data_IF_673015649262
#
_entry.id   IF_673015649262
#
_cell.length_a   1.000
_cell.length_b   1.000
_cell.length_c   1.000
_cell.angle_alpha   90.00
_cell.angle_beta   90.00
_cell.angle_gamma   90.00
#
_symmetry.space_group_name_H-M   'P 1'
#
loop_
_entity.id
_entity.type
_entity.pdbx_description
1 polymer ?
#
# COMPACT_ATOMS: atom_id res chain seq x y z
N UNK A 1 -2.32 14.52 -6.94
CA UNK A 1 -2.62 13.61 -6.09
C UNK A 1 -3.87 14.21 -4.90
N UNK A 2 -4.98 14.34 -4.83
CA UNK A 2 -6.20 14.64 -4.18
C UNK A 2 -6.56 13.85 -3.36
N UNK A 3 -6.14 14.38 -1.83
CA UNK A 3 -6.07 13.33 -0.68
C UNK A 3 -7.36 12.98 -0.26
N UNK A 4 -7.56 12.49 0.64
CA UNK A 4 -8.80 12.39 1.60
C UNK A 4 -9.87 13.46 1.79
N UNK A 5 -8.89 14.38 2.20
CA UNK A 5 -9.50 15.78 2.80
C UNK A 5 -9.97 16.64 1.59
N UNK A 6 -9.90 16.41 0.46
CA UNK A 6 -10.23 17.02 -1.00
C UNK A 6 -11.24 16.67 -1.60
N UNK A 7 -12.07 14.97 -0.94
CA UNK A 7 -13.18 14.88 -1.34
C UNK A 7 -14.12 15.30 -0.35
N UNK A 8 -13.93 15.56 0.87
CA UNK A 8 -14.83 15.83 2.10
C UNK A 8 -15.27 17.54 1.70
N UNK A 9 -13.58 18.37 1.49
CA UNK A 9 -14.03 19.55 1.04
C UNK A 9 -14.64 20.33 0.05
N UNK A 10 -15.46 19.67 -0.92
CA UNK A 10 -15.72 20.24 -2.23
C UNK A 10 -14.64 20.58 -3.08
N UNK A 11 -14.10 20.79 -2.60
CA UNK A 11 -12.99 21.32 -3.92
C UNK A 11 -12.49 20.44 -4.78
N UNK A 12 -12.74 19.73 -4.68
CA UNK A 12 -11.71 18.47 -5.82
C UNK A 12 -12.98 17.98 -6.96
N UNK A 13 -14.52 18.51 -6.97
CA UNK A 13 -15.04 18.65 -8.61
C UNK A 13 -14.80 19.87 -8.65
N UNK A 14 -14.11 20.01 -10.01
CA UNK A 14 -14.01 21.16 -11.11
C UNK A 14 -14.64 20.69 -12.20
N UNK A 15 -16.39 21.93 -12.22
CA UNK A 15 -16.81 21.05 -13.20
C UNK A 15 -16.56 20.64 -14.55
N UNK A 16 -17.03 19.51 -15.03
CA UNK A 16 -16.57 19.12 -16.58
C UNK A 16 -15.16 18.75 -16.62
N UNK A 17 -14.24 18.56 -15.22
CA UNK A 17 -12.96 17.76 -14.88
C UNK A 17 -13.20 16.45 -15.13
N UNK A 18 -11.81 15.90 -15.30
CA UNK A 18 -11.35 14.60 -13.94
C UNK A 18 -11.12 14.24 -13.00
N UNK A 19 -11.87 14.00 -11.93
CA UNK A 19 -11.03 13.32 -10.24
C UNK A 19 -10.54 12.45 -11.09
N UNK A 20 -9.25 12.08 -10.23
CA UNK A 20 -8.60 11.10 -9.99
C UNK A 20 -8.03 10.32 -8.70
N UNK A 21 -8.57 9.23 -8.18
CA UNK A 21 -8.50 9.05 -6.74
C UNK A 21 -7.42 8.07 -7.21
N UNK A 22 -6.49 8.02 -6.15
CA UNK A 22 -5.23 6.70 -6.10
C UNK A 22 -5.97 5.52 -4.93
N UNK A 23 -5.52 4.75 -4.60
CA UNK A 23 -5.89 3.19 -3.76
C UNK A 23 -6.83 3.28 -3.69
N UNK A 24 -7.98 3.25 -4.84
CA UNK A 24 -9.36 3.18 -4.41
C UNK A 24 -10.20 1.78 -3.90
N UNK A 25 -9.00 1.15 -3.63
CA UNK A 25 -9.06 0.20 -3.32
C UNK A 25 -9.47 0.13 -1.46
N UNK A 26 -9.07 0.95 -0.99
CA UNK A 26 -8.98 1.16 0.31
C UNK A 26 -10.10 1.87 0.81
N UNK A 27 -11.28 2.53 -0.22
CA UNK A 27 -12.42 3.26 -0.50
C UNK A 27 -13.49 2.41 0.30
N UNK A 28 -14.30 2.77 1.41
CA UNK A 28 -15.11 2.14 1.77
C UNK A 28 -16.62 2.24 0.77
N UNK A 29 -17.77 1.55 1.04
CA UNK A 29 -18.91 2.22 0.01
C UNK A 29 -19.30 3.16 0.36
N UNK A 30 -19.09 3.52 1.81
CA UNK A 30 -19.61 4.85 1.97
C UNK A 30 -19.32 6.46 1.55
N UNK A 31 -17.94 5.88 1.37
CA UNK A 31 -17.07 6.88 0.79
C UNK A 31 -17.23 6.99 -0.95
N UNK A 32 -17.45 6.23 -1.38
CA UNK A 32 -17.62 6.13 -2.99
C UNK A 32 -18.75 6.49 -3.00
N UNK A 33 -20.04 6.61 -2.56
CA UNK A 33 -21.47 6.86 -2.97
C UNK A 33 -21.32 8.17 -2.76
N UNK A 34 -20.92 8.72 -1.62
CA UNK A 34 -20.75 10.54 -1.44
C UNK A 34 -19.63 10.99 -2.31
N UNK A 35 -18.90 10.31 -3.11
CA UNK A 35 -17.46 10.48 -3.95
C UNK A 35 -18.23 10.44 -5.20
N UNK A 36 -19.50 9.64 -5.95
CA UNK A 36 -19.75 9.35 -6.70
C UNK A 36 -21.43 10.65 -6.94
N UNK A 37 -21.73 10.57 -5.97
CA UNK A 37 -23.08 11.18 -5.97
C UNK A 37 -22.05 12.81 -5.82
N UNK A 38 -21.40 13.53 -5.66
CA UNK A 38 -20.61 14.49 -6.00
C UNK A 38 -20.01 15.23 -7.19
N UNK A 39 -19.41 13.75 -8.07
CA UNK A 39 -18.73 13.78 -9.66
C UNK A 39 -20.42 14.11 -10.18
N UNK A 40 -21.57 13.32 -9.68
CA UNK A 40 -22.65 13.58 -10.98
C UNK A 40 -22.96 14.87 -10.88
N UNK A 41 -23.19 15.34 -9.86
CA UNK A 41 -23.57 16.70 -9.29
C UNK A 41 -23.07 17.95 -10.15
N UNK A 42 -21.83 17.92 -10.51
CA UNK A 42 -20.41 18.52 -10.97
C UNK A 42 -20.17 18.06 -12.45
N UNK A 43 -20.90 17.16 -13.17
CA UNK A 43 -20.68 16.02 -13.92
C UNK A 43 -18.86 15.91 -14.21
N UNK A 44 -18.35 15.25 -13.70
CA UNK A 44 -16.83 15.13 -12.85
C UNK A 44 -17.07 13.68 -13.69
N UNK A 45 -16.11 13.21 -14.67
CA UNK A 45 -15.14 12.10 -14.81
C UNK A 45 -14.60 11.22 -14.10
N UNK A 46 -14.89 9.91 -13.05
CA UNK A 46 -14.20 9.79 -12.06
C UNK A 46 -13.16 8.75 -12.52
N UNK A 47 -11.98 9.28 -12.31
CA UNK A 47 -11.12 7.31 -12.38
C UNK A 47 -10.71 7.27 -11.29
N UNK A 48 -10.87 5.60 -10.95
CA UNK A 48 -10.39 5.00 -9.59
C UNK A 48 -9.19 4.15 -10.16
N UNK A 49 -7.54 4.39 -9.05
CA UNK A 49 -6.81 3.66 -9.35
C UNK A 49 -7.15 2.29 -8.78
N UNK A 50 -6.76 1.56 -9.13
CA UNK A 50 -6.86 -0.20 -7.96
C UNK A 50 -5.19 -0.71 -8.10
N UNK A 51 -4.51 -0.13 -7.35
CA UNK A 51 -3.30 -0.61 -7.06
C UNK A 51 -3.08 -1.95 -6.86
N UNK A 52 -4.05 -2.88 -6.91
CA UNK A 52 -3.27 -4.34 -6.82
C UNK A 52 -3.40 -4.78 -5.08
N UNK A 53 -3.19 -4.07 -4.28
CA UNK A 53 -3.06 -4.26 -2.79
C UNK A 53 -3.96 -4.92 -2.10
N UNK A 54 -4.19 -5.82 -1.07
CA UNK A 54 -5.39 -6.23 -0.11
C UNK A 54 -6.41 -5.16 -0.56
N UNK A 55 -7.47 -5.49 -0.86
CA UNK A 55 -9.12 -4.98 -0.94
C UNK A 55 -9.36 -5.26 0.30
N UNK A 56 -9.97 -4.21 0.56
CA UNK A 56 -10.99 -4.13 2.45
C UNK A 56 -12.33 -4.98 1.82
N UNK A 57 -12.48 -5.81 3.26
CA UNK A 57 -13.28 -6.68 3.11
C UNK A 57 -14.51 -5.44 2.93
N UNK A 58 -14.81 -5.66 1.50
CA UNK A 58 -16.39 -4.74 1.67
C UNK A 58 -16.13 -3.70 0.30
N UNK A 59 -14.95 -3.57 -0.42
CA UNK A 59 -14.19 -2.41 -0.93
C UNK A 59 -15.54 -2.63 -2.22
N UNK A 60 -15.55 -0.93 -2.08
CA UNK A 60 -16.61 -0.52 -3.44
C UNK A 60 -16.15 -0.91 -5.30
N UNK A 61 -14.89 -0.77 -4.92
CA UNK A 61 -14.15 -1.37 -6.56
C UNK A 61 -15.04 -2.45 -6.86
N UNK A 62 -14.85 -3.80 -6.19
CA UNK A 62 -15.86 -4.98 -6.50
C UNK A 62 -17.11 -4.50 -7.30
N UNK A 63 -17.73 -4.26 -6.54
CA UNK A 63 -19.02 -3.31 -6.72
C UNK A 63 -19.09 -2.97 -7.74
N UNK A 64 -18.47 -2.11 -7.95
CA UNK A 64 -18.26 -1.03 -9.60
C UNK A 64 -17.91 -1.91 -10.82
N UNK A 65 -16.87 -2.89 -10.56
CA UNK A 65 -16.53 -4.19 -11.45
C UNK A 65 -18.13 -5.15 -11.88
N UNK A 66 -18.44 -5.05 -10.65
CA UNK A 66 -19.63 -6.16 -11.29
C UNK A 66 -21.06 -5.13 -11.70
N UNK A 67 -21.25 -3.89 -11.17
CA UNK A 67 -22.16 -3.12 -11.72
C UNK A 67 -21.57 -2.93 -13.36
N UNK A 68 -20.42 -3.27 -14.24
CA UNK A 68 -20.36 -2.80 -15.34
C UNK A 68 -19.70 -1.73 -15.71
N UNK A 69 -18.58 -1.28 -15.05
CA UNK A 69 -17.39 -0.66 -15.27
C UNK A 69 -16.92 -0.73 -15.57
N UNK A 70 -16.72 0.58 -16.86
CA UNK A 70 -15.12 0.14 -17.91
C UNK A 70 -13.81 -0.23 -17.10
N UNK A 71 -13.23 -1.08 -16.82
CA UNK A 71 -12.00 -1.15 -16.16
C UNK A 71 -11.08 -1.19 -17.22
N UNK A 72 -9.36 -0.41 -17.08
CA UNK A 72 -8.64 -0.24 -17.73
C UNK A 72 -7.27 -0.91 -16.76
N UNK A 73 -6.69 -2.08 -17.43
CA UNK A 73 -5.56 -2.59 -17.32
C UNK A 73 -4.42 -2.35 -17.47
N UNK A 74 -3.60 -1.64 -16.36
CA UNK A 74 -2.49 -1.28 -17.24
C UNK A 74 -1.69 -2.29 -17.04
N UNK A 75 -0.66 -2.46 -18.03
CA UNK A 75 0.32 -4.34 -18.41
C UNK A 75 1.40 -3.60 -18.63
N UNK A 76 1.69 -2.26 -18.34
CA UNK A 76 3.29 -2.01 -18.24
C UNK A 76 4.17 -1.44 -17.35
N UNK A 77 3.89 -2.52 -16.05
CA UNK A 77 4.04 -2.37 -14.52
C UNK A 77 5.28 -3.61 -14.78
N UNK A 78 6.70 -3.44 -14.56
CA UNK A 78 7.36 -4.44 -13.92
C UNK A 78 6.89 -5.08 -12.60
N UNK A 79 6.36 -6.08 -12.99
CA UNK A 79 6.36 -6.74 -11.28
C UNK A 79 7.88 -7.48 -10.81
N UNK A 80 7.83 -7.07 -9.82
CA UNK A 80 8.71 -6.99 -8.90
C UNK A 80 8.81 -8.41 -8.30
N UNK A 81 10.02 -9.23 -8.81
CA UNK A 81 10.34 -11.02 -8.17
C UNK A 81 10.43 -10.78 -6.83
N UNK A 82 9.95 -11.44 -6.13
CA UNK A 82 9.75 -12.13 -4.33
C UNK A 82 10.43 -13.09 -4.60
N UNK A 83 11.98 -12.81 -3.42
CA UNK A 83 12.45 -14.69 -3.16
C UNK A 83 12.05 -14.50 -1.86
N UNK A 84 11.64 -16.01 -2.00
CA UNK A 84 10.87 -16.31 -0.83
C UNK A 84 11.59 -17.53 -0.16
N UNK A 85 12.43 -17.36 1.44
CA UNK A 85 12.81 -18.34 1.84
C UNK A 85 12.28 -19.21 2.96
N UNK A 86 12.39 -20.57 2.94
CA UNK A 86 11.43 -21.17 3.88
C UNK A 86 12.59 -21.76 4.83
N UNK A 87 11.70 -20.73 6.32
CA UNK A 87 12.90 -21.02 7.45
C UNK A 87 11.95 -21.46 8.44
N UNK A 88 11.86 -23.03 9.07
CA UNK A 88 10.39 -23.11 9.92
C UNK A 88 10.86 -22.67 11.00
N UNK A 89 12.01 -22.18 11.90
CA UNK A 89 11.96 -21.80 13.15
C UNK A 89 12.20 -20.13 13.26
N UNK A 90 11.16 -19.98 13.64
CA UNK A 90 11.06 -18.64 14.21
C UNK A 90 12.00 -17.62 14.69
N UNK A 91 12.82 -17.91 15.65
CA UNK A 91 14.14 -17.56 15.79
C UNK A 91 15.20 -17.27 14.70
N UNK A 92 15.15 -18.15 14.58
CA UNK A 92 16.37 -18.20 12.86
C UNK A 92 15.65 -17.45 12.21
N UNK A 93 14.46 -17.27 11.81
CA UNK A 93 13.64 -16.66 10.91
C UNK A 93 14.07 -15.09 10.93
N UNK A 94 13.76 -14.96 12.17
CA UNK A 94 13.79 -13.67 12.46
C UNK A 94 15.36 -12.84 12.56
N UNK A 95 16.66 -13.89 12.94
CA UNK A 95 17.74 -13.72 13.08
C UNK A 95 18.53 -13.16 11.81
N UNK A 96 17.72 -14.11 10.62
CA UNK A 96 18.09 -14.26 9.45
C UNK A 96 17.80 -12.96 8.92
N UNK A 97 16.58 -12.89 8.67
CA UNK A 97 16.15 -11.44 8.39
C UNK A 97 16.53 -10.05 9.04
N UNK A 98 17.07 -10.51 9.91
CA UNK A 98 18.09 -8.81 11.26
C UNK A 98 19.54 -8.92 9.97
N UNK A 99 20.20 -10.09 9.51
CA UNK A 99 21.22 -10.07 9.50
C UNK A 99 21.06 -9.70 7.85
N UNK A 100 20.18 -9.84 6.78
CA UNK A 100 19.80 -9.44 5.82
C UNK A 100 19.53 -8.16 5.51
N UNK A 101 18.55 -7.79 6.37
CA UNK A 101 18.88 -6.43 6.55
C UNK A 101 19.84 -5.69 6.87
N UNK A 102 20.53 -5.87 7.96
CA UNK A 102 21.48 -5.39 8.12
C UNK A 102 22.80 -5.24 7.03
N UNK A 103 23.20 -5.82 6.30
CA UNK A 103 24.04 -6.38 5.53
C UNK A 103 23.52 -5.43 4.25
N UNK A 104 22.47 -5.33 3.77
CA UNK A 104 21.70 -4.43 2.63
C UNK A 104 21.66 -2.81 3.12
N UNK A 105 21.63 -2.51 4.39
CA UNK A 105 21.69 -1.43 4.89
C UNK A 105 23.01 -0.95 5.26
N UNK A 106 24.04 -2.06 4.96
CA UNK A 106 25.81 -1.29 4.87
C UNK A 106 25.94 -1.09 3.29
N UNK A 107 25.32 -2.36 2.63
CA UNK A 107 25.55 -1.75 1.13
C UNK A 107 24.69 -0.21 0.64
N UNK A 108 24.28 0.08 1.28
CA UNK A 108 23.57 1.60 1.09
C UNK A 108 22.39 1.53 -0.01
N UNK A 109 21.46 0.41 0.65
CA UNK A 109 20.41 0.08 -0.51
C UNK A 109 19.36 0.09 0.68
N UNK A 110 18.25 1.15 0.20
CA UNK A 110 16.78 1.61 0.41
C UNK A 110 15.93 0.38 1.04
N UNK A 111 16.40 -0.46 2.32
CA UNK A 111 16.20 -1.34 2.89
C UNK A 111 14.63 -1.22 4.12
N UNK A 112 13.45 -1.80 4.06
CA UNK A 112 12.63 -1.78 5.02
C UNK A 112 12.37 -3.62 5.36
N UNK A 113 12.64 -3.74 6.71
CA UNK A 113 11.85 -5.15 7.39
C UNK A 113 10.56 -4.78 7.90
N UNK A 114 9.80 -5.56 7.13
CA UNK A 114 8.48 -5.37 8.06
C UNK A 114 7.69 -6.85 8.39
N UNK A 115 7.18 -6.78 9.71
CA UNK A 115 6.46 -8.03 10.16
C UNK A 115 5.11 -7.73 11.26
N UNK A 116 4.55 -8.16 10.68
CA UNK A 116 3.03 -8.05 11.36
C UNK A 116 2.77 -8.42 13.29
N UNK A 117 2.66 -7.86 14.09
CA UNK A 117 2.14 -8.15 15.37
C UNK A 117 3.22 -7.04 15.79
N UNK A 118 2.81 -6.00 17.13
CA UNK A 118 3.32 -5.43 17.80
C UNK A 118 4.59 -6.34 18.44
N UNK A 119 4.20 -7.17 19.18
CA UNK A 119 5.44 -7.96 19.97
C UNK A 119 6.10 -8.28 18.54
N UNK A 120 6.00 -9.18 17.74
CA UNK A 120 6.97 -9.67 16.98
C UNK A 120 7.85 -8.23 16.32
N UNK A 121 7.58 -6.98 15.93
CA UNK A 121 8.20 -6.19 15.87
C UNK A 121 8.92 -5.74 16.79
N UNK A 122 8.71 -5.95 18.30
CA UNK A 122 9.70 -5.30 19.17
C UNK A 122 11.02 -6.44 18.96
N UNK A 123 10.40 -7.54 18.84
CA UNK A 123 11.48 -8.73 18.76
C UNK A 123 12.30 -8.65 17.78
N UNK A 124 12.00 -8.46 16.55
CA UNK A 124 12.62 -8.02 15.22
C UNK A 124 13.51 -6.48 15.36
N UNK A 125 12.77 -5.58 15.65
CA UNK A 125 13.79 -4.52 16.28
C UNK A 125 15.18 -4.70 17.00
N UNK A 126 14.95 -5.61 18.24
CA UNK A 126 15.85 -5.65 18.89
C UNK A 126 16.89 -6.80 17.96
N UNK A 127 17.02 -7.82 17.41
CA UNK A 127 17.56 -8.61 16.80
C UNK A 127 18.27 -7.29 15.55
N UNK A 128 17.48 -6.70 14.81
CA UNK A 128 17.98 -5.98 14.07
C UNK A 128 19.10 -4.65 14.36
N UNK A 129 18.65 -4.30 15.89
CA UNK A 129 20.02 -3.22 16.22
C UNK A 129 21.25 -4.45 16.46
N UNK A 130 20.97 -5.66 17.27
CA UNK A 130 22.08 -5.91 17.40
C UNK A 130 23.11 -6.38 16.41
N UNK A 131 22.38 -7.11 15.41
CA UNK A 131 22.77 -7.03 13.38
C UNK A 131 23.69 -6.12 13.51
N UNK A 132 22.92 -4.74 13.50
CA UNK A 132 23.83 -3.72 12.77
C UNK A 132 24.88 -3.06 13.78
N UNK A 133 24.96 -3.38 14.99
CA UNK A 133 25.66 -3.29 16.04
C UNK A 133 27.20 -4.24 15.60
N UNK A 134 26.67 -5.28 15.40
CA UNK A 134 27.89 -6.40 15.43
C UNK A 134 28.37 -6.31 13.11
N UNK A 135 27.17 -6.05 12.96
CA UNK A 135 28.33 -5.05 11.35
C UNK A 135 28.47 -3.32 11.49
N UNK A 136 28.80 -2.98 12.63
CA UNK A 136 29.52 -1.83 12.71
C UNK A 136 29.12 -0.41 12.16
N UNK A 137 27.23 -0.33 11.53
CA UNK A 137 26.24 0.64 11.18
C UNK A 137 25.62 1.05 11.86
N UNK A 138 25.44 1.21 13.16
CA UNK A 138 25.19 1.98 14.24
C UNK A 138 25.69 1.93 15.51
N UNK A 139 26.15 3.43 15.71
CA UNK A 139 26.84 3.59 17.04
C UNK A 139 25.91 4.01 17.97
#
# INVERSE_FOLDING_TARGET
MTGKSALQDGTAFIPGGTLIVDQAEKLSLKETISLLDGAMRHNVQVLLSDSGKRSGTGSALTVLKDSGVNTYRWQGGQQTTADIISEPDKGARYSRLAQEFAVSVREGQESVAQISGTREQSVLNGLIRDSLRQEGCCE
#
